data_IF_429691114343
#
_entry.id   IF_429691114343
#
_cell.length_a   1.000
_cell.length_b   1.000
_cell.length_c   1.000
_cell.angle_alpha   90.00
_cell.angle_beta   90.00
_cell.angle_gamma   90.00
#
_symmetry.space_group_name_H-M   'P 1'
#
loop_
_entity.id
_entity.type
_entity.pdbx_description
1 polymer ?
#
# COMPACT_ATOMS: atom_id res chain seq x y z
N UNK A 1 23.07 4.34 -7.78
CA UNK A 1 22.72 3.55 -7.64
C UNK A 1 21.64 2.99 -9.27
N UNK A 2 22.85 2.33 -9.92
CA UNK A 2 22.80 2.21 -11.30
C UNK A 2 21.32 0.46 -11.34
N UNK A 3 20.39 0.79 -11.52
CA UNK A 3 19.86 -0.46 -12.68
C UNK A 3 19.56 -1.54 -11.90
N UNK A 4 18.63 -1.44 -10.57
CA UNK A 4 17.62 -2.21 -10.06
C UNK A 4 16.62 -2.74 -10.93
N UNK A 5 15.45 -1.61 -10.93
CA UNK A 5 14.23 -1.45 -11.45
C UNK A 5 14.19 -1.89 -12.90
N UNK A 6 15.61 -2.79 -13.71
CA UNK A 6 15.32 -3.18 -15.19
C UNK A 6 16.03 -4.55 -15.25
N UNK A 7 16.12 -5.11 -14.06
CA UNK A 7 16.68 -6.23 -14.32
C UNK A 7 16.39 -7.74 -15.59
N UNK A 8 14.80 -6.82 -16.08
CA UNK A 8 13.95 -7.80 -16.85
C UNK A 8 13.72 -7.51 -17.73
N UNK A 9 14.70 -6.25 -18.35
CA UNK A 9 14.55 -5.02 -19.54
C UNK A 9 13.11 -4.20 -19.39
N UNK A 10 13.24 -3.35 -20.14
CA UNK A 10 11.93 -2.27 -19.93
C UNK A 10 10.97 -2.86 -20.22
N UNK A 11 10.77 -3.41 -21.06
CA UNK A 11 9.18 -3.76 -21.07
C UNK A 11 8.69 -4.68 -19.91
N UNK A 12 9.35 -5.54 -19.53
CA UNK A 12 8.89 -6.40 -18.21
C UNK A 12 9.13 -5.82 -16.71
N UNK A 13 9.65 -4.77 -16.88
CA UNK A 13 9.67 -3.26 -15.64
C UNK A 13 8.73 -2.52 -15.47
N UNK A 14 9.11 -1.01 -16.44
CA UNK A 14 9.05 -0.30 -16.29
C UNK A 14 7.25 -0.27 -17.34
N UNK A 15 7.17 -0.85 -18.53
CA UNK A 15 6.26 -1.06 -19.05
C UNK A 15 4.60 -1.72 -18.59
N UNK A 16 5.57 -2.47 -18.00
CA UNK A 16 4.63 -3.51 -17.13
C UNK A 16 3.82 -2.71 -16.32
N UNK A 17 5.00 -1.93 -14.90
CA UNK A 17 4.62 -1.21 -14.00
C UNK A 17 3.77 0.25 -14.42
N UNK A 18 3.56 1.02 -15.73
CA UNK A 18 3.18 1.48 -16.02
C UNK A 18 1.45 0.75 -16.59
N UNK A 19 1.89 -0.37 -17.45
CA UNK A 19 -0.10 -0.64 -17.54
C UNK A 19 -0.64 -1.42 -16.20
N UNK A 20 -0.35 -2.21 -15.30
CA UNK A 20 -0.63 -1.82 -13.91
C UNK A 20 -1.06 -0.59 -13.18
N UNK A 21 -0.30 0.18 -13.51
CA UNK A 21 -0.52 1.49 -12.24
C UNK A 21 -1.34 2.36 -13.43
N UNK A 22 -2.08 2.56 -14.68
CA UNK A 22 -2.34 3.47 -15.54
C UNK A 22 -3.57 2.46 -16.55
N UNK A 23 -3.43 1.45 -17.30
CA UNK A 23 -4.32 0.69 -17.38
C UNK A 23 -5.44 0.47 -17.49
N UNK A 24 -6.40 -0.44 -18.16
CA UNK A 24 -7.83 -1.23 -17.50
C UNK A 24 -7.42 -2.38 -16.82
N UNK A 25 -8.70 -2.06 -15.60
CA UNK A 25 -8.48 -3.65 -15.25
C UNK A 25 -9.75 -3.93 -15.28
N UNK A 26 -9.55 -4.87 -15.27
CA UNK A 26 -11.05 -5.84 -15.42
C UNK A 26 -11.58 -6.62 -14.15
N UNK A 27 -10.83 -6.21 -12.68
CA UNK A 27 -11.14 -6.50 -11.73
C UNK A 27 -11.63 -4.73 -10.75
N UNK A 28 -12.59 -4.87 -10.45
CA UNK A 28 -13.31 -3.88 -9.58
C UNK A 28 -12.47 -3.92 -7.54
N UNK A 29 -11.82 -3.09 -7.46
CA UNK A 29 -11.16 -3.39 -6.17
C UNK A 29 -12.30 -3.63 -5.11
N UNK A 30 -13.51 -3.10 -5.07
CA UNK A 30 -14.50 -2.86 -4.21
C UNK A 30 -15.34 -4.43 -4.16
N UNK A 31 -14.74 -4.89 -4.83
CA UNK A 31 -15.61 -6.64 -5.15
C UNK A 31 -14.75 -7.54 -4.99
N UNK A 32 -13.61 -7.02 -4.50
CA UNK A 32 -12.50 -8.53 -3.94
C UNK A 32 -12.87 -9.00 -2.74
N UNK A 33 -12.99 -10.19 -3.01
CA UNK A 33 -13.13 -11.14 -1.52
C UNK A 33 -12.34 -11.49 -0.70
N UNK A 34 -12.69 -11.67 0.56
CA UNK A 34 -11.18 -11.72 2.02
C UNK A 34 -10.26 -13.42 1.66
N UNK A 35 -9.08 -12.78 1.09
CA UNK A 35 -8.62 -13.92 0.57
C UNK A 35 -7.77 -14.91 2.02
N UNK A 36 -8.70 -14.58 3.03
CA UNK A 36 -7.83 -15.18 3.98
C UNK A 36 -9.18 -16.29 4.54
N UNK A 37 -8.40 -17.43 5.12
CA UNK A 37 -9.59 -18.60 5.88
C UNK A 37 -10.53 -18.01 7.13
N UNK A 38 -11.66 -18.33 7.12
CA UNK A 38 -12.72 -18.33 8.38
C UNK A 38 -11.31 -18.45 9.64
N UNK A 39 -12.15 -17.09 10.41
CA UNK A 39 -11.37 -16.59 11.61
C UNK A 39 -9.95 -16.56 11.72
N UNK A 40 -8.73 -16.40 10.17
CA UNK A 40 -7.93 -15.92 10.17
C UNK A 40 -7.94 -14.61 10.84
N UNK A 41 -6.49 -14.50 11.97
CA UNK A 41 -6.31 -13.02 12.34
C UNK A 41 -5.38 -12.22 11.20
N UNK A 42 -5.24 -12.96 9.73
CA UNK A 42 -4.81 -12.40 8.94
C UNK A 42 -5.29 -11.08 8.43
N UNK A 43 -4.56 -9.57 8.23
CA UNK A 43 -5.08 -9.21 7.44
C UNK A 43 -4.31 -8.14 6.14
N UNK A 44 -4.82 -7.17 5.25
CA UNK A 44 -4.48 -6.60 4.23
C UNK A 44 -3.80 -5.07 5.21
N UNK A 45 -2.60 -4.74 5.60
CA UNK A 45 -2.99 -3.25 5.79
C UNK A 45 -2.11 -2.31 4.66
N UNK A 46 -2.87 -1.12 4.91
CA UNK A 46 -2.62 -0.31 4.03
C UNK A 46 -1.82 1.18 4.45
N UNK A 47 -1.06 1.54 4.36
CA UNK A 47 -0.57 2.85 4.87
C UNK A 47 -0.77 4.05 4.52
N UNK A 48 -1.67 5.27 4.19
CA UNK A 48 -1.85 6.09 3.95
C UNK A 48 -1.59 7.58 3.97
N UNK A 49 -0.09 8.10 3.14
CA UNK A 49 0.67 9.42 3.39
C UNK A 49 -0.63 10.79 3.33
N UNK A 50 -0.82 11.55 4.95
CA UNK A 50 -1.89 12.25 4.89
C UNK A 50 -1.81 13.91 3.78
N UNK A 51 -0.28 13.54 3.45
CA UNK A 51 0.18 14.68 2.55
C UNK A 51 0.62 14.30 1.05
N UNK A 52 -0.27 13.02 1.06
CA UNK A 52 -0.13 12.57 -0.81
C UNK A 52 -0.91 14.02 -1.48
N UNK A 53 -0.40 14.19 -3.04
CA UNK A 53 -1.23 14.89 -3.48
C UNK A 53 -1.24 14.02 -5.41
N UNK A 54 -0.90 12.80 -4.67
CA UNK A 54 -1.22 12.01 -6.33
C UNK A 54 -2.32 11.30 -5.96
N UNK A 55 -2.49 10.48 -4.71
CA UNK A 55 -3.56 9.62 -4.96
C UNK A 55 -4.67 9.94 -3.40
N UNK A 56 -5.67 10.38 -3.45
CA UNK A 56 -6.55 10.54 -2.42
C UNK A 56 -7.09 9.64 -1.05
N UNK A 57 -6.82 10.20 -0.18
CA UNK A 57 -6.93 9.44 1.16
C UNK A 57 -8.62 9.12 0.87
N UNK A 58 -9.69 9.52 0.55
CA UNK A 58 -10.86 9.28 0.66
C UNK A 58 -10.94 7.45 -0.02
N UNK A 59 -10.57 7.29 -1.21
CA UNK A 59 -10.74 6.61 -1.74
C UNK A 59 -10.04 5.16 -1.02
N UNK A 60 -9.53 5.01 -0.27
CA UNK A 60 -8.61 4.72 0.84
C UNK A 60 -9.35 4.50 2.14
N UNK A 61 -10.39 4.90 2.27
CA UNK A 61 -11.23 5.30 3.40
C UNK A 61 -12.29 4.32 3.12
N UNK A 62 -12.86 4.64 1.56
CA UNK A 62 -13.97 3.98 1.16
C UNK A 62 -13.51 2.41 0.82
N UNK A 63 -12.44 2.11 0.24
CA UNK A 63 -12.07 0.64 0.58
C UNK A 63 -12.47 0.01 1.72
N UNK A 64 -11.42 1.07 2.50
CA UNK A 64 -11.58 0.06 4.40
C UNK A 64 -12.83 -0.25 4.62
N UNK A 65 -13.50 0.68 4.29
CA UNK A 65 -15.21 0.74 4.73
C UNK A 65 -16.14 -0.61 4.26
N UNK A 66 -15.76 -1.09 3.33
CA UNK A 66 -16.10 -1.94 2.03
C UNK A 66 -15.60 -3.51 2.23
N UNK A 67 -14.10 -3.59 2.64
CA UNK A 67 -13.36 -4.78 3.04
C UNK A 67 -12.84 -4.93 4.27
N UNK A 68 -13.49 -4.90 5.16
CA UNK A 68 -13.18 -5.27 6.21
C UNK A 68 -11.85 -6.03 6.78
N UNK A 69 -11.60 -6.57 5.96
CA UNK A 69 -10.17 -7.56 5.92
C UNK A 69 -8.65 -6.48 5.53
N UNK A 70 -9.04 -5.36 5.19
CA UNK A 70 -8.17 -4.13 4.97
C UNK A 70 -8.26 -3.11 6.28
N UNK A 71 -6.71 -3.10 6.65
CA UNK A 71 -6.92 -2.61 7.87
C UNK A 71 -6.07 -0.87 7.46
N UNK A 72 -6.50 0.19 7.03
CA UNK A 72 -6.09 1.04 7.31
C UNK A 72 -5.63 2.20 8.07
N UNK A 73 -4.03 2.82 8.32
CA UNK A 73 -2.82 3.56 8.90
C UNK A 73 -3.06 4.75 8.25
N UNK A 74 -3.16 5.45 8.99
CA UNK A 74 -2.66 7.23 8.72
C UNK A 74 -1.13 7.31 8.90
N UNK A 75 -0.70 8.01 8.62
CA UNK A 75 0.76 8.65 8.17
C UNK A 75 0.91 10.29 7.75
N UNK A 76 0.70 10.63 9.33
CA UNK A 76 -0.35 12.08 8.81
C UNK A 76 0.88 13.18 8.14
N UNK A 77 2.33 13.01 7.91
CA UNK A 77 3.09 14.05 7.57
C UNK A 77 3.78 13.28 6.24
N UNK A 78 2.76 11.97 5.60
CA UNK A 78 3.44 10.92 4.83
C UNK A 78 3.03 11.76 3.32
N UNK A 79 4.03 12.00 2.33
CA UNK A 79 3.83 11.68 1.39
C UNK A 79 3.84 10.89 0.06
N UNK A 80 3.40 10.73 -1.57
CA UNK A 80 3.48 10.22 -1.93
C UNK A 80 4.50 8.82 -1.50
N UNK A 81 5.75 9.34 -1.42
CA UNK A 81 6.85 8.91 -1.29
C UNK A 81 7.94 8.11 0.11
N UNK A 82 6.69 8.87 1.22
CA UNK A 82 6.77 8.88 2.47
C UNK A 82 7.91 7.46 2.56
N UNK A 83 8.40 6.30 2.08
CA UNK A 83 8.87 4.83 2.54
C UNK A 83 10.00 5.07 1.96
N UNK A 84 10.60 6.35 1.38
CA UNK A 84 11.88 6.29 1.60
C UNK A 84 12.66 7.05 2.29
N UNK A 85 12.05 8.03 3.59
CA UNK A 85 12.29 8.41 4.70
C UNK A 85 12.53 6.86 6.18
N UNK A 86 13.41 6.63 6.33
CA UNK A 86 14.08 5.06 6.88
C UNK A 86 13.41 4.85 8.15
N UNK A 87 12.91 5.94 8.65
CA UNK A 87 12.82 5.76 10.23
C UNK A 87 11.13 5.52 9.89
N UNK A 88 10.18 6.35 9.26
CA UNK A 88 8.84 5.64 9.00
C UNK A 88 9.00 4.56 8.05
N UNK A 89 9.79 4.28 7.56
CA UNK A 89 9.81 2.27 6.93
C UNK A 89 10.04 2.01 7.92
N UNK A 90 10.99 2.23 8.56
CA UNK A 90 11.64 1.10 9.82
C UNK A 90 10.48 0.87 10.65
N UNK A 91 9.57 1.84 11.04
CA UNK A 91 8.28 1.76 11.88
C UNK A 91 7.13 1.09 11.41
N UNK A 92 6.66 1.27 9.98
CA UNK A 92 5.86 0.31 9.66
C UNK A 92 6.49 -1.03 9.46
N UNK A 93 7.48 -1.17 9.34
CA UNK A 93 8.41 -3.13 9.33
C UNK A 93 8.16 -3.56 10.59
N UNK A 94 8.39 -2.56 11.70
CA UNK A 94 8.17 -3.44 13.03
C UNK A 94 6.46 -3.63 13.40
N UNK A 95 5.60 -2.39 13.27
CA UNK A 95 4.27 -2.58 13.23
C UNK A 95 3.88 -4.15 12.36
N UNK A 96 4.37 -4.50 10.88
CA UNK A 96 4.11 -5.67 10.54
C UNK A 96 4.56 -6.89 11.04
N UNK A 97 5.64 -6.95 11.83
CA UNK A 97 6.44 -7.92 11.93
C UNK A 97 6.68 -7.98 13.50
N UNK A 98 6.57 -7.43 14.31
CA UNK A 98 6.38 -7.30 15.59
C UNK A 98 4.86 -7.20 16.17
N UNK A 99 4.19 -6.08 15.59
CA UNK A 99 3.08 -6.05 15.89
C UNK A 99 3.18 -4.85 16.77
N UNK A 100 4.42 -3.66 16.48
CA UNK A 100 4.76 -2.67 17.50
C UNK A 100 3.44 -1.55 16.54
N UNK A 101 3.34 -0.45 17.85
CA UNK A 101 2.04 0.62 17.37
C UNK A 101 3.19 1.76 16.82
N UNK A 102 3.16 2.02 15.65
CA UNK A 102 3.78 3.61 15.15
C UNK A 102 4.04 4.76 15.81
N UNK A 103 5.04 5.15 15.94
CA UNK A 103 4.58 6.33 17.00
C UNK A 103 4.21 7.48 16.05
N UNK A 104 3.61 7.57 14.68
CA UNK A 104 3.24 8.84 13.81
C UNK A 104 1.64 8.19 14.69
N UNK A 105 1.21 7.41 14.73
CA UNK A 105 0.03 6.66 15.17
C UNK A 105 -0.82 6.94 16.18
#
# INVERSE_FOLDING_TARGET
>A
MQGKTNQQGEYESSYRDFVVAYGSWDINPLELTNPFPENSSAAVHLWIGCEDRIVDTELSYYLARRLPWIHTHEVPYGGHLYLHDKDLCGMILKSLVLGEKPSFE
#
